data_IF_748755069451
#
_entry.id   IF_748755069451
#
_cell.length_a   1.000
_cell.length_b   1.000
_cell.length_c   1.000
_cell.angle_alpha   90.00
_cell.angle_beta   90.00
_cell.angle_gamma   90.00
#
_symmetry.space_group_name_H-M   'P 1'
#
loop_
_entity.id
_entity.type
_entity.pdbx_description
1 polymer ?
#
# COMPACT_ATOMS: atom_id res chain seq x y z
N UNK A 1 -10.97 48.00 -19.99
CA UNK A 1 -10.78 46.87 -20.30
C UNK A 1 -11.27 45.58 -19.74
N UNK A 2 -11.25 44.54 -20.31
CA UNK A 2 -12.35 43.51 -20.36
C UNK A 2 -11.89 42.79 -18.77
N UNK A 3 -12.90 42.10 -18.09
CA UNK A 3 -12.75 41.78 -17.21
C UNK A 3 -13.01 40.10 -17.27
N UNK A 4 -11.79 39.31 -17.43
CA UNK A 4 -12.09 37.71 -18.19
C UNK A 4 -12.72 36.70 -16.96
N UNK A 5 -13.79 36.50 -17.13
CA UNK A 5 -14.70 35.76 -16.13
C UNK A 5 -14.47 34.46 -16.30
N UNK A 6 -14.04 34.35 -17.01
CA UNK A 6 -13.77 32.72 -18.04
C UNK A 6 -12.42 32.19 -17.05
N UNK A 7 -11.34 32.95 -17.20
CA UNK A 7 -10.41 33.07 -16.86
C UNK A 7 -10.18 32.49 -14.66
N UNK A 8 -10.87 33.58 -14.70
CA UNK A 8 -10.87 33.50 -12.89
C UNK A 8 -11.75 32.29 -12.70
N UNK A 9 -12.75 32.24 -13.02
CA UNK A 9 -13.41 30.65 -13.14
C UNK A 9 -12.63 29.39 -13.22
N UNK A 10 -11.89 28.93 -14.33
CA UNK A 10 -10.96 28.36 -14.62
C UNK A 10 -9.53 28.22 -13.19
N UNK A 11 -9.81 29.42 -12.59
CA UNK A 11 -8.52 29.32 -11.62
C UNK A 11 -9.42 29.49 -10.06
N UNK A 12 -10.38 29.46 -10.11
CA UNK A 12 -10.52 28.87 -8.64
C UNK A 12 -11.15 27.37 -8.87
N UNK A 13 -11.16 26.62 -10.06
CA UNK A 13 -11.74 25.63 -10.30
C UNK A 13 -10.63 24.76 -9.95
N UNK A 14 -8.96 25.19 -10.34
CA UNK A 14 -7.99 24.15 -9.97
C UNK A 14 -7.69 24.14 -8.55
N UNK A 15 -7.69 25.68 -7.69
CA UNK A 15 -7.96 25.53 -5.95
C UNK A 15 -8.36 24.56 -5.59
N UNK A 16 -9.72 24.46 -6.08
CA UNK A 16 -10.37 23.86 -5.44
C UNK A 16 -9.95 22.11 -5.42
N UNK A 17 -9.21 21.54 -6.10
CA UNK A 17 -8.80 20.30 -6.49
C UNK A 17 -7.74 19.66 -5.93
N UNK A 18 -6.97 20.49 -4.39
CA UNK A 18 -6.28 20.23 -3.79
C UNK A 18 -6.80 20.55 -2.03
N UNK A 19 -7.52 19.55 -2.29
CA UNK A 19 -8.51 19.39 -0.65
C UNK A 19 -8.05 17.76 -0.28
N UNK A 20 -7.03 17.58 0.38
CA UNK A 20 -7.11 16.28 0.41
C UNK A 20 -7.74 15.65 1.55
N UNK A 21 -8.51 15.22 2.14
CA UNK A 21 -9.69 14.71 2.93
C UNK A 21 -8.37 14.13 3.73
N UNK A 22 -8.13 14.77 4.55
CA UNK A 22 -6.76 13.74 5.63
C UNK A 22 -8.15 12.88 6.61
N UNK A 23 -8.11 11.54 6.50
CA UNK A 23 -8.91 10.34 6.93
C UNK A 23 -8.44 10.75 8.30
N UNK A 24 -9.88 11.27 9.14
CA UNK A 24 -9.09 11.57 10.73
C UNK A 24 -8.96 9.94 11.03
N UNK A 25 -7.61 9.68 12.08
CA UNK A 25 -7.81 8.55 12.52
C UNK A 25 -8.96 8.22 13.35
N UNK A 26 -9.20 6.93 13.85
CA UNK A 26 -10.48 6.62 14.90
C UNK A 26 -9.44 7.00 16.26
N UNK A 27 -10.23 7.82 16.99
CA UNK A 27 -9.59 7.22 17.99
C UNK A 27 -9.82 6.39 19.02
N UNK A 28 -9.11 6.01 20.15
CA UNK A 28 -8.73 5.20 20.68
C UNK A 28 -7.64 5.07 21.74
N UNK A 29 -6.98 4.19 22.59
CA UNK A 29 -6.04 4.32 23.16
C UNK A 29 -4.69 4.85 22.86
N UNK A 30 -4.55 4.52 21.79
CA UNK A 30 -3.13 4.83 21.25
C UNK A 30 -3.09 5.87 20.20
N UNK A 31 -2.33 6.88 20.16
CA UNK A 31 -1.94 7.95 19.59
C UNK A 31 -0.88 7.57 18.14
N UNK A 32 -0.83 8.37 17.70
CA UNK A 32 0.45 8.30 16.41
C UNK A 32 1.39 8.49 16.85
N UNK A 33 2.10 8.14 18.13
CA UNK A 33 3.27 8.60 18.51
C UNK A 33 4.21 7.45 18.66
N UNK A 34 5.70 7.48 19.07
CA UNK A 34 6.03 6.44 19.54
C UNK A 34 5.83 5.61 20.75
N UNK A 35 6.33 7.24 21.78
CA UNK A 35 5.43 6.85 23.17
C UNK A 35 4.32 6.73 23.40
N UNK A 36 3.21 6.70 22.34
CA UNK A 36 1.60 5.85 22.67
C UNK A 36 1.77 4.49 22.67
N UNK A 37 2.60 3.98 21.13
CA UNK A 37 2.54 2.70 20.97
C UNK A 37 3.65 1.88 21.97
N UNK A 38 4.34 2.74 22.32
CA UNK A 38 5.08 1.85 23.19
C UNK A 38 4.38 1.45 24.85
N UNK A 39 3.25 1.79 24.66
CA UNK A 39 2.53 1.58 26.08
C UNK A 39 2.01 0.35 25.65
N UNK A 40 1.92 -0.31 24.35
CA UNK A 40 1.86 -1.73 24.14
C UNK A 40 2.79 -2.34 24.88
N UNK A 41 2.81 -3.11 26.24
CA UNK A 41 3.75 -3.80 26.79
C UNK A 41 4.04 -5.08 26.25
N UNK A 42 3.68 -6.10 26.55
CA UNK A 42 4.17 -7.24 26.10
C UNK A 42 3.14 -8.40 24.75
N UNK A 43 3.75 -8.91 24.01
CA UNK A 43 2.24 -9.67 23.37
C UNK A 43 1.56 -10.53 24.28
N UNK A 44 0.28 -10.81 24.06
CA UNK A 44 -0.53 -11.00 24.85
C UNK A 44 -0.65 -12.72 24.75
N UNK A 45 -1.19 -13.30 25.73
CA UNK A 45 -0.44 -14.82 26.94
C UNK A 45 -0.65 -15.75 25.54
N UNK A 46 -2.04 -15.45 24.82
CA UNK A 46 -2.08 -16.74 24.10
C UNK A 46 -1.61 -16.88 22.77
N UNK A 47 -0.95 -15.55 21.96
CA UNK A 47 -0.22 -15.33 21.16
C UNK A 47 1.47 -16.40 21.59
N UNK A 48 1.96 -15.89 23.15
CA UNK A 48 2.99 -16.42 23.59
C UNK A 48 2.91 -17.60 23.76
N UNK A 49 1.60 -18.14 23.80
CA UNK A 49 1.66 -19.91 23.84
C UNK A 49 1.73 -20.62 22.65
N UNK A 50 0.88 -20.32 21.97
CA UNK A 50 1.17 -20.75 20.24
C UNK A 50 2.83 -21.43 20.28
N UNK A 51 3.24 -21.81 19.62
CA UNK A 51 4.68 -22.26 18.95
C UNK A 51 4.71 -22.62 17.92
N UNK A 52 3.52 -22.89 17.50
CA UNK A 52 3.32 -23.19 15.64
C UNK A 52 2.52 -22.23 15.26
N UNK A 53 2.82 -22.08 13.94
CA UNK A 53 1.63 -21.00 12.74
C UNK A 53 2.15 -21.45 11.31
N UNK A 54 1.19 -21.51 10.93
CA UNK A 54 1.11 -21.75 9.38
C UNK A 54 0.71 -20.25 8.99
N UNK A 55 1.67 -20.14 7.38
CA UNK A 55 1.39 -18.64 6.77
C UNK A 55 1.15 -19.09 5.30
N UNK A 56 0.56 -18.80 4.78
CA UNK A 56 0.16 -18.83 3.51
C UNK A 56 0.33 -17.65 2.63
N UNK A 57 0.94 -17.49 1.23
CA UNK A 57 1.66 -16.16 0.37
C UNK A 57 0.77 -16.98 -0.95
N UNK A 58 -0.53 -15.95 -0.83
CA UNK A 58 -1.73 -16.30 -2.11
C UNK A 58 -1.93 -15.31 -2.76
N UNK A 59 -1.74 -14.77 -4.31
CA UNK A 59 -2.19 -14.26 -4.89
C UNK A 59 -2.04 -14.36 -6.66
N UNK A 60 -2.28 -13.52 -7.37
CA UNK A 60 -2.59 -13.34 -8.54
C UNK A 60 -0.70 -13.94 -9.13
N UNK A 61 0.56 -13.45 -8.28
CA UNK A 61 1.67 -13.78 -8.52
C UNK A 61 1.84 -16.01 -8.37
N UNK A 62 1.06 -16.02 -7.56
CA UNK A 62 1.06 -17.85 -7.76
C UNK A 62 0.85 -18.21 -8.78
N UNK A 63 -0.20 -17.60 -9.49
CA UNK A 63 -0.58 -18.78 -10.90
C UNK A 63 0.56 -19.19 -11.83
N UNK A 64 1.63 -18.53 -12.15
CA UNK A 64 3.02 -19.14 -12.76
C UNK A 64 3.61 -20.37 -12.24
N UNK A 65 3.49 -20.43 -10.81
CA UNK A 65 4.22 -21.59 -10.05
C UNK A 65 5.92 -21.02 -9.78
N UNK A 66 6.27 -19.74 -10.45
CA UNK A 66 7.58 -19.27 -10.31
C UNK A 66 8.50 -18.98 -9.33
N UNK A 67 7.62 -18.77 -8.33
CA UNK A 67 8.69 -18.59 -7.04
C UNK A 67 7.53 -17.30 -6.30
N UNK A 68 7.91 -16.40 -5.72
CA UNK A 68 7.79 -15.36 -4.95
C UNK A 68 8.74 -14.35 -5.72
N UNK A 69 8.02 -13.13 -5.68
CA UNK A 69 8.32 -11.82 -6.54
C UNK A 69 8.05 -11.66 -8.08
N UNK A 70 7.79 -12.82 -8.53
CA UNK A 70 7.40 -13.30 -9.79
C UNK A 70 6.78 -11.69 -10.55
N UNK A 71 5.81 -11.14 -10.15
CA UNK A 71 4.93 -10.33 -10.55
C UNK A 71 6.24 -9.09 -11.22
N UNK A 72 7.12 -8.81 -10.09
CA UNK A 72 8.03 -7.92 -10.25
C UNK A 72 8.90 -7.99 -10.92
N UNK A 73 9.72 -9.56 -11.37
CA UNK A 73 10.81 -10.32 -11.91
C UNK A 73 10.07 -10.28 -13.21
N UNK A 74 9.23 -10.59 -13.61
CA UNK A 74 8.64 -10.55 -15.16
C UNK A 74 8.86 -9.09 -15.84
N UNK A 75 9.14 -8.19 -15.01
CA UNK A 75 9.20 -7.11 -15.79
C UNK A 75 10.73 -6.60 -16.19
N UNK A 76 11.71 -7.54 -15.07
CA UNK A 76 13.21 -7.43 -15.25
C UNK A 76 13.64 -7.86 -16.68
N UNK A 77 14.08 -7.27 -17.35
CA UNK A 77 14.66 -8.05 -18.93
C UNK A 77 15.67 -8.72 -18.36
N UNK A 78 16.02 -9.85 -18.65
CA UNK A 78 17.18 -11.14 -18.82
C UNK A 78 16.81 -11.74 -17.16
N UNK A 79 15.75 -11.41 -16.75
CA UNK A 79 16.05 -12.03 -15.47
C UNK A 79 14.68 -13.62 -15.85
N UNK A 80 15.38 -14.49 -14.86
CA UNK A 80 14.67 -15.78 -14.76
C UNK A 80 13.07 -15.69 -15.03
N UNK A 81 12.11 -14.61 -14.35
CA UNK A 81 11.01 -14.75 -14.41
C UNK A 81 10.81 -13.86 -15.92
N UNK A 82 11.43 -13.15 -15.87
CA UNK A 82 11.42 -12.43 -17.62
C UNK A 82 11.03 -13.07 -18.22
N UNK A 83 12.96 -13.98 -18.97
CA UNK A 83 12.70 -15.15 -19.73
C UNK A 83 11.44 -16.24 -19.53
N UNK A 84 10.91 -16.41 -18.61
CA UNK A 84 10.09 -17.63 -18.34
C UNK A 84 8.64 -16.95 -19.07
N UNK A 85 8.66 -15.98 -18.91
CA UNK A 85 7.25 -15.18 -18.48
C UNK A 85 7.05 -15.13 -20.12
N UNK A 86 8.01 -14.30 -20.77
CA UNK A 86 7.94 -14.00 -22.65
C UNK A 86 8.35 -15.61 -23.27
N UNK A 87 8.69 -16.76 -22.65
CA UNK A 87 8.50 -18.10 -23.72
C UNK A 87 7.21 -18.26 -23.60
N UNK A 88 6.34 -17.97 -22.45
CA UNK A 88 4.97 -18.77 -22.24
C UNK A 88 3.71 -18.09 -22.47
N UNK A 89 3.92 -17.10 -22.18
CA UNK A 89 3.05 -15.99 -22.27
C UNK A 89 3.36 -14.43 -23.51
#
# INVERSE_FOLDING_TARGET
MKFNIIAVLFFTLLLSSCNEKHEQMMGGTYEPTWESLAQYGEAPEWFRDVKFGIWSHWGPQCQPGQGDWYAREMYMEGSRAYNWHVENY
#
